data_IF_737967647205
#
_entry.id   IF_737967647205
#
_cell.length_a   1.000
_cell.length_b   1.000
_cell.length_c   1.000
_cell.angle_alpha   90.00
_cell.angle_beta   90.00
_cell.angle_gamma   90.00
#
_symmetry.space_group_name_H-M   'P 1'
#
loop_
_entity.id
_entity.type
_entity.pdbx_description
1 polymer ?
#
# COMPACT_ATOMS: atom_id res chain seq x y z
N UNK A 1 22.12 25.16 69.96
CA UNK A 1 20.44 25.04 69.08
C UNK A 1 20.99 25.25 67.94
N UNK A 2 21.51 24.32 67.05
CA UNK A 2 21.75 24.96 65.40
C UNK A 2 20.14 24.59 64.46
N UNK A 3 19.98 24.96 63.68
CA UNK A 3 18.73 25.03 62.55
C UNK A 3 19.90 24.42 61.33
N UNK A 4 19.47 23.26 60.65
CA UNK A 4 19.88 22.64 59.60
C UNK A 4 18.66 23.43 58.58
N UNK A 5 18.77 24.14 57.82
CA UNK A 5 18.03 24.49 56.42
C UNK A 5 18.16 23.51 55.64
N UNK A 6 17.17 22.38 55.32
CA UNK A 6 16.50 21.72 53.80
C UNK A 6 16.49 22.82 52.63
N UNK A 7 17.94 22.44 51.76
CA UNK A 7 17.64 22.63 50.63
C UNK A 7 17.30 21.62 49.33
N UNK A 8 15.54 22.20 48.81
CA UNK A 8 14.75 21.38 48.10
C UNK A 8 15.70 22.23 46.11
N UNK A 9 16.38 20.98 45.62
CA UNK A 9 17.01 21.42 44.51
C UNK A 9 16.08 21.15 43.49
N UNK A 10 15.10 21.72 43.26
CA UNK A 10 13.85 21.36 42.11
C UNK A 10 14.63 21.25 40.75
N UNK A 11 14.91 19.90 40.28
CA UNK A 11 15.23 19.44 38.72
C UNK A 11 14.17 19.76 38.24
N UNK A 12 14.28 21.00 37.34
CA UNK A 12 13.18 20.85 35.81
C UNK A 12 13.94 20.18 34.82
N UNK A 13 12.80 18.79 34.41
CA UNK A 13 12.78 17.79 33.46
C UNK A 13 12.55 18.75 32.48
N UNK A 14 13.63 19.29 31.37
CA UNK A 14 13.49 19.53 30.15
C UNK A 14 12.73 18.47 29.06
N UNK A 15 11.49 18.17 28.70
CA UNK A 15 11.43 17.23 28.03
C UNK A 15 11.55 17.73 26.36
N UNK A 16 12.86 17.22 25.64
CA UNK A 16 12.52 17.25 24.09
C UNK A 16 11.49 16.74 24.06
N UNK A 17 10.44 18.07 23.44
CA UNK A 17 9.09 17.75 22.44
C UNK A 17 10.05 17.55 20.90
N UNK A 18 10.56 16.17 20.36
CA UNK A 18 11.03 15.65 19.58
C UNK A 18 9.91 16.40 18.36
N UNK A 19 9.89 16.93 17.45
CA UNK A 19 9.31 17.18 16.37
C UNK A 19 9.24 15.86 15.52
N UNK A 20 8.01 15.25 16.22
CA UNK A 20 7.57 13.62 15.15
C UNK A 20 7.31 14.35 14.15
N UNK A 21 7.65 14.83 12.85
CA UNK A 21 7.45 15.49 11.70
C UNK A 21 6.10 14.06 11.02
N UNK A 22 4.66 14.59 11.34
CA UNK A 22 4.12 13.86 11.11
C UNK A 22 4.14 13.55 9.16
N UNK A 23 4.76 12.61 9.62
CA UNK A 23 4.51 11.97 7.84
C UNK A 23 3.62 11.77 7.29
N UNK A 24 3.28 12.71 6.21
CA UNK A 24 1.65 12.62 5.52
C UNK A 24 2.04 11.36 4.71
N UNK A 25 1.11 10.31 4.91
CA UNK A 25 1.04 9.19 4.40
C UNK A 25 0.67 9.22 2.79
N UNK A 26 1.57 8.36 1.96
CA UNK A 26 1.24 8.62 0.22
C UNK A 26 -0.40 8.56 0.11
N UNK A 27 -1.09 9.32 -0.96
CA UNK A 27 -1.97 8.73 -1.40
C UNK A 27 -1.83 8.01 -3.01
N UNK A 28 -2.86 7.21 -2.79
CA UNK A 28 -3.16 6.12 -3.85
C UNK A 28 -4.05 6.03 -4.23
N UNK A 29 -4.77 5.90 -5.93
CA UNK A 29 -5.71 5.36 -6.33
C UNK A 29 -5.48 3.96 -6.84
N UNK A 30 -6.21 3.61 -5.91
CA UNK A 30 -5.95 1.58 -5.89
C UNK A 30 -7.38 1.18 -6.25
N UNK A 31 -7.13 0.54 -7.36
CA UNK A 31 -8.28 -0.37 -7.89
C UNK A 31 -8.06 -1.97 -7.66
N UNK A 32 -8.66 -2.60 -7.34
CA UNK A 32 -8.53 -4.12 -7.14
C UNK A 32 -9.12 -5.08 -8.16
N UNK A 33 -8.90 -5.88 -9.63
CA UNK A 33 -9.85 -6.62 -10.08
C UNK A 33 -9.14 -7.85 -9.87
N UNK A 34 -10.27 -8.76 -10.23
CA UNK A 34 -10.07 -10.30 -10.32
C UNK A 34 -11.10 -10.78 -10.97
N UNK A 35 -11.09 -12.19 -11.56
CA UNK A 35 -12.37 -12.73 -12.75
C UNK A 35 -12.64 -13.62 -11.03
N UNK A 36 -12.21 -13.86 -10.09
CA UNK A 36 -12.57 -14.43 -8.82
C UNK A 36 -13.04 -13.45 -7.63
N UNK A 37 -14.22 -13.41 -7.65
CA UNK A 37 -15.00 -12.51 -6.74
C UNK A 37 -14.94 -12.73 -5.29
N UNK A 38 -14.23 -13.75 -5.03
CA UNK A 38 -13.48 -14.25 -3.45
C UNK A 38 -12.17 -13.60 -3.20
N UNK A 39 -11.59 -13.76 -4.13
CA UNK A 39 -9.99 -12.94 -4.55
C UNK A 39 -10.52 -11.44 -4.20
N UNK A 40 -11.37 -11.31 -5.44
CA UNK A 40 -11.15 -9.69 -5.21
C UNK A 40 -11.72 -8.93 -4.01
N UNK A 41 -12.76 -9.13 -2.99
CA UNK A 41 -13.27 -9.12 -1.81
C UNK A 41 -11.89 -9.22 -0.42
N UNK A 42 -11.18 -10.24 -0.82
CA UNK A 42 -10.48 -10.16 0.09
C UNK A 42 -9.33 -9.26 -0.11
N UNK A 43 -8.65 -9.06 -1.22
CA UNK A 43 -7.78 -8.13 -1.69
C UNK A 43 -8.13 -7.06 -1.27
N UNK A 44 -9.34 -6.36 -1.66
CA UNK A 44 -9.73 -4.81 -1.20
C UNK A 44 -10.18 -4.73 0.04
N UNK A 45 -10.41 -5.94 0.93
CA UNK A 45 -10.26 -5.89 2.55
C UNK A 45 -9.13 -5.65 2.96
N UNK A 46 -8.03 -6.02 2.57
CA UNK A 46 -6.16 -5.75 2.91
C UNK A 46 -6.07 -4.61 2.33
N UNK A 47 -6.37 -4.48 1.31
CA UNK A 47 -6.26 -2.88 0.59
C UNK A 47 -6.72 -1.83 1.61
N UNK A 48 -8.00 -1.99 2.09
CA UNK A 48 -8.75 -1.40 3.00
C UNK A 48 -7.94 -1.12 4.42
N UNK A 49 -7.43 -2.36 4.83
CA UNK A 49 -7.06 -2.77 5.89
C UNK A 49 -4.97 -1.41 6.14
N UNK A 50 -4.61 -2.08 5.20
CA UNK A 50 -3.48 -1.44 4.87
C UNK A 50 -4.03 0.51 4.77
N UNK A 51 -4.89 1.28 4.67
CA UNK A 51 -5.25 2.26 4.57
C UNK A 51 -5.56 2.78 5.96
N UNK A 52 -6.40 1.53 6.21
CA UNK A 52 -6.76 1.55 8.19
C UNK A 52 -5.72 2.55 8.97
N UNK A 53 -4.18 1.29 8.76
CA UNK A 53 -3.28 1.96 9.12
C UNK A 53 -2.19 2.82 9.03
N UNK A 54 -2.94 3.65 8.41
CA UNK A 54 -2.48 4.78 7.89
C UNK A 54 -1.15 4.65 6.85
N UNK A 55 -1.18 3.14 6.70
CA UNK A 55 0.39 2.94 5.12
C UNK A 55 0.46 3.85 4.10
N UNK A 56 -0.87 3.75 3.76
CA UNK A 56 -1.05 5.05 2.78
C UNK A 56 -3.02 5.84 2.79
N UNK A 57 -3.23 6.80 2.34
CA UNK A 57 -4.35 7.23 1.87
C UNK A 57 -5.15 6.78 0.57
N UNK A 58 -6.39 5.79 0.77
CA UNK A 58 -6.55 5.33 -0.95
C UNK A 58 -7.87 6.93 -1.12
N UNK A 59 -7.53 6.79 -2.44
CA UNK A 59 -8.30 7.60 -3.08
C UNK A 59 -9.20 7.38 -4.26
N UNK A 60 -10.03 7.67 -4.73
CA UNK A 60 -11.02 6.83 -5.55
C UNK A 60 -11.01 6.72 -7.10
N UNK A 61 -10.40 5.46 -7.75
CA UNK A 61 -10.02 5.24 -9.08
C UNK A 61 -10.52 6.54 -9.98
N UNK A 62 -9.38 6.35 -10.64
CA UNK A 62 -9.69 7.14 -12.18
C UNK A 62 -9.90 6.86 -13.35
N UNK A 63 -9.74 5.74 -13.37
CA UNK A 63 -10.39 4.75 -14.29
C UNK A 63 -10.96 4.20 -14.24
N UNK A 64 -11.90 4.04 -15.40
CA UNK A 64 -13.24 2.98 -15.39
C UNK A 64 -12.98 1.45 -14.91
N UNK A 65 -13.60 0.55 -14.02
CA UNK A 65 -13.18 -0.49 -13.45
C UNK A 65 -13.85 -1.52 -14.49
N UNK A 66 -14.87 -1.41 -15.18
CA UNK A 66 -14.76 -2.46 -16.44
C UNK A 66 -14.30 -2.02 -17.72
N UNK A 67 -13.31 -1.41 -17.83
CA UNK A 67 -12.38 -1.03 -18.87
C UNK A 67 -10.99 -1.82 -18.24
N UNK A 68 -10.70 -1.51 -17.25
CA UNK A 68 -9.80 -2.55 -16.40
C UNK A 68 -9.85 -3.81 -16.22
N UNK A 69 -11.18 -4.46 -16.27
CA UNK A 69 -11.54 -5.72 -16.16
C UNK A 69 -11.62 -6.58 -17.37
N UNK A 70 -11.69 -5.93 -19.00
CA UNK A 70 -11.40 -6.09 -19.93
C UNK A 70 -9.59 -6.89 -19.97
N UNK A 71 -9.25 -6.39 -19.18
CA UNK A 71 -7.72 -6.26 -19.75
C UNK A 71 -7.44 -7.71 -18.75
N UNK A 72 -8.51 -8.36 -17.71
CA UNK A 72 -8.35 -9.85 -17.54
C UNK A 72 -7.82 -10.88 -18.43
N UNK A 73 -8.83 -10.78 -19.50
CA UNK A 73 -8.57 -11.69 -20.34
C UNK A 73 -7.10 -11.59 -21.25
N UNK A 74 -6.37 -10.23 -21.10
CA UNK A 74 -4.84 -10.42 -21.53
C UNK A 74 -3.95 -11.06 -21.19
N UNK A 75 -2.78 -11.82 -22.03
CA UNK A 75 -1.79 -12.34 -21.51
C UNK A 75 -0.77 -11.74 -21.14
N UNK A 76 -0.75 -10.11 -21.38
CA UNK A 76 0.25 -8.88 -20.89
C UNK A 76 -0.97 -7.83 -20.28
N UNK A 77 -1.50 -8.44 -19.27
CA UNK A 77 -2.38 -7.61 -18.07
C UNK A 77 -1.94 -6.63 -18.00
N UNK A 78 -0.17 -6.19 -17.69
CA UNK A 78 0.25 -4.95 -17.31
C UNK A 78 0.36 -4.33 -18.42
N UNK A 79 0.15 -4.86 -20.33
CA UNK A 79 0.92 -4.21 -21.27
C UNK A 79 -1.15 -3.31 -21.29
N UNK A 80 -1.89 -4.07 -20.89
CA UNK A 80 -3.35 -3.56 -21.29
C UNK A 80 -3.57 -2.43 -20.27
N UNK A 81 -3.49 -2.66 -19.09
CA UNK A 81 -3.79 -2.03 -18.11
C UNK A 81 -2.72 -0.54 -18.33
N UNK A 82 -1.83 -0.81 -18.79
CA UNK A 82 -1.41 0.50 -18.82
C UNK A 82 -1.42 1.69 -19.63
N UNK A 83 -2.33 0.80 -20.10
CA UNK A 83 -3.07 1.93 -22.07
C UNK A 83 -3.92 2.33 -21.56
N UNK A 84 -4.74 2.27 -20.01
CA UNK A 84 -6.06 2.58 -19.68
C UNK A 84 -6.13 3.69 -18.70
N UNK A 85 -4.96 3.43 -17.58
CA UNK A 85 -4.44 4.18 -16.78
C UNK A 85 -4.06 5.95 -16.71
N UNK A 86 -4.61 6.95 -16.24
CA UNK A 86 -3.55 8.18 -16.33
C UNK A 86 -2.89 8.32 -16.16
N UNK A 87 -1.07 8.73 -16.41
CA UNK A 87 -0.41 9.33 -15.70
C UNK A 87 -0.33 10.69 -15.22
N UNK A 88 0.06 10.14 -13.81
CA UNK A 88 -0.29 11.81 -13.13
C UNK A 88 0.38 12.73 -13.80
N UNK A 89 -0.28 13.89 -14.14
CA UNK A 89 0.09 15.46 -14.46
C UNK A 89 0.94 16.07 -13.39
N UNK A 90 0.93 15.80 -12.21
CA UNK A 90 1.18 16.61 -11.42
C UNK A 90 2.10 15.67 -10.04
N UNK A 91 3.41 16.11 -9.58
CA UNK A 91 3.91 15.33 -8.69
C UNK A 91 2.77 14.58 -7.39
N UNK A 92 2.60 15.72 -7.21
CA UNK A 92 1.20 15.60 -6.01
C UNK A 92 0.44 15.35 -6.34
N UNK A 93 -0.39 14.50 -7.49
CA UNK A 93 -1.38 13.67 -7.34
C UNK A 93 -1.15 12.47 -7.05
N UNK A 94 -2.47 11.60 -6.74
CA UNK A 94 -2.20 10.39 -6.08
C UNK A 94 -1.94 9.58 -7.40
N UNK A 95 -1.03 8.59 -6.93
CA UNK A 95 -0.70 7.32 -8.05
C UNK A 95 -1.17 6.87 -8.26
N UNK A 96 -2.09 6.02 -9.48
CA UNK A 96 -2.93 4.76 -9.80
C UNK A 96 -1.51 3.67 -9.70
N UNK A 97 -2.92 2.79 -8.80
CA UNK A 97 -2.47 1.30 -8.61
C UNK A 97 -3.09 0.03 -9.14
N UNK A 98 -3.60 -0.40 -10.07
CA UNK A 98 -4.47 -1.54 -10.23
C UNK A 98 -3.55 -2.87 -9.92
N UNK A 99 -4.53 -3.42 -8.91
CA UNK A 99 -4.00 -4.86 -8.75
C UNK A 99 -4.86 -5.80 -9.00
N UNK A 100 -4.03 -7.09 -9.81
CA UNK A 100 -5.11 -8.25 -10.30
C UNK A 100 -5.04 -8.74 -9.32
N UNK A 101 -6.04 -9.48 -8.62
CA UNK A 101 -5.62 -10.47 -7.43
C UNK A 101 -6.17 -11.78 -8.48
N UNK A 102 -5.62 -12.76 -7.65
CA UNK A 102 -6.11 -14.40 -7.97
C UNK A 102 -5.77 -14.81 -7.30
N UNK A 103 -6.75 -16.69 -6.80
CA UNK A 103 -7.08 -16.57 -6.03
C UNK A 103 -5.33 -18.36 -6.20
N UNK A 104 -4.40 -18.12 -5.43
CA UNK A 104 -3.54 -18.98 -5.44
C UNK A 104 -3.32 -20.69 -4.15
N UNK A 105 -5.04 -21.02 -4.01
CA UNK A 105 -5.17 -21.99 -3.04
C UNK A 105 -5.09 -21.91 -1.71
N UNK A 106 -5.87 -22.47 -0.94
CA UNK A 106 -5.66 -22.59 0.71
C UNK A 106 -6.19 -20.97 1.13
N UNK A 107 -6.65 -20.17 0.92
CA UNK A 107 -6.78 -18.90 1.35
C UNK A 107 -5.61 -18.02 0.73
N UNK A 108 -5.01 -18.19 -0.05
CA UNK A 108 -3.64 -17.73 -0.75
C UNK A 108 -3.90 -16.97 -1.59
N UNK A 109 -3.69 -15.52 -1.95
CA UNK A 109 -3.50 -14.65 -2.97
C UNK A 109 -2.38 -14.79 -3.53
N UNK A 110 -2.49 -13.99 -5.01
CA UNK A 110 -1.61 -13.84 -5.72
C UNK A 110 -1.59 -12.56 -6.45
N UNK A 111 -1.13 -11.49 -6.11
CA UNK A 111 -1.39 -10.13 -6.45
C UNK A 111 -0.15 -9.74 -7.89
N UNK A 112 -0.52 -9.24 -8.90
CA UNK A 112 -0.16 -8.16 -10.00
C UNK A 112 -0.19 -6.69 -9.66
N UNK A 113 0.36 -5.79 -9.37
CA UNK A 113 0.67 -4.84 -8.95
C UNK A 113 0.97 -3.87 -10.19
N UNK A 114 -0.16 -2.63 -11.02
CA UNK A 114 0.09 -2.56 -12.08
C UNK A 114 0.53 -0.66 -11.85
N UNK A 115 1.64 0.10 -12.21
CA UNK A 115 1.26 1.31 -12.15
C UNK A 115 0.62 2.20 -12.88
N UNK A 116 0.95 3.50 -13.13
CA UNK A 116 0.70 4.52 -14.23
C UNK A 116 1.52 5.36 -14.54
N UNK A 117 2.32 4.40 -15.49
CA UNK A 117 3.62 5.10 -16.15
C UNK A 117 4.54 4.45 -17.28
N UNK A 118 5.50 4.99 -17.59
CA UNK A 118 5.81 4.70 -19.13
C UNK A 118 7.25 3.73 -18.40
N UNK A 119 7.50 3.80 -17.52
CA UNK A 119 8.48 3.12 -16.50
C UNK A 119 8.01 1.43 -16.18
N UNK A 120 7.89 0.46 -17.07
CA UNK A 120 8.02 -0.79 -16.49
C UNK A 120 9.41 -1.51 -15.48
N UNK A 121 7.93 -1.56 -13.99
CA UNK A 121 9.32 -2.22 -13.09
C UNK A 121 9.46 -3.35 -13.59
N UNK A 122 10.54 -4.18 -12.69
CA UNK A 122 10.48 -5.63 -12.70
C UNK A 122 9.50 -6.69 -12.32
N UNK A 123 9.28 -7.77 -13.02
CA UNK A 123 7.72 -8.43 -13.10
C UNK A 123 8.05 -8.94 -12.08
N UNK A 124 8.94 -9.47 -11.11
CA UNK A 124 9.54 -10.01 -9.85
C UNK A 124 8.93 -9.54 -8.55
N UNK A 125 9.05 -7.80 -9.25
CA UNK A 125 8.89 -6.62 -7.78
C UNK A 125 7.30 -6.47 -7.80
N UNK A 126 6.70 -6.46 -9.00
CA UNK A 126 5.20 -6.53 -9.44
C UNK A 126 4.41 -7.78 -8.64
N UNK A 127 4.74 -9.06 -8.52
CA UNK A 127 4.20 -10.14 -8.16
C UNK A 127 4.55 -9.89 -6.49
N UNK A 128 3.44 -10.59 -5.93
CA UNK A 128 3.29 -11.42 -4.58
C UNK A 128 2.39 -12.19 -4.51
N UNK A 129 2.88 -13.20 -3.66
CA UNK A 129 1.71 -14.00 -3.03
C UNK A 129 1.90 -13.66 -1.53
N UNK A 130 0.85 -13.31 -1.18
CA UNK A 130 0.00 -12.96 0.22
C UNK A 130 -1.24 -14.59 0.69
N UNK A 131 -0.85 -14.29 2.27
CA UNK A 131 -1.97 -15.36 3.05
C UNK A 131 -2.87 -13.51 3.52
N UNK A 132 -4.07 -13.34 2.96
CA UNK A 132 -4.38 -11.85 3.60
C UNK A 132 -5.40 -12.30 4.99
N UNK A 133 -5.31 -13.53 5.57
CA UNK A 133 -5.88 -13.74 6.98
C UNK A 133 -4.56 -13.47 7.45
N UNK A 134 -3.31 -14.16 7.70
CA UNK A 134 -2.32 -14.11 8.09
C UNK A 134 -2.14 -12.53 8.27
N UNK A 135 -2.43 -11.80 7.58
CA UNK A 135 -1.86 -10.29 6.85
C UNK A 135 -2.75 -9.24 8.07
N UNK A 136 -3.94 -9.62 8.05
CA UNK A 136 -4.88 -9.31 8.91
C UNK A 136 -4.99 -9.46 9.96
N UNK A 137 -5.39 -10.67 10.68
CA UNK A 137 -5.48 -11.60 11.91
C UNK A 137 -3.73 -12.32 12.52
N UNK A 138 -2.76 -12.37 11.64
CA UNK A 138 -1.77 -13.01 11.98
C UNK A 138 -1.16 -11.76 13.33
N UNK A 139 0.00 -12.63 13.71
CA UNK A 139 0.51 -11.65 15.18
C UNK A 139 1.68 -11.69 14.89
N UNK A 140 2.64 -10.67 15.36
CA UNK A 140 4.00 -10.52 15.46
C UNK A 140 4.74 -9.96 14.27
N UNK A 141 5.89 -11.04 13.87
CA UNK A 141 6.81 -10.63 12.93
C UNK A 141 5.56 -11.34 11.55
N UNK A 142 4.83 -12.22 11.85
CA UNK A 142 4.50 -12.71 9.84
C UNK A 142 3.64 -12.15 9.63
N UNK A 143 2.79 -11.25 10.48
CA UNK A 143 1.80 -10.34 10.02
C UNK A 143 2.36 -8.65 9.59
N UNK A 144 2.99 -8.57 10.22
CA UNK A 144 4.28 -7.67 9.71
C UNK A 144 4.99 -7.85 8.48
N UNK A 145 5.39 -8.88 8.04
CA UNK A 145 6.03 -9.50 6.70
C UNK A 145 5.08 -9.44 5.75
N UNK A 146 3.66 -9.85 5.96
CA UNK A 146 2.46 -9.95 5.00
C UNK A 146 2.42 -8.81 4.52
N UNK A 147 1.87 -7.88 5.66
CA UNK A 147 1.63 -6.22 5.50
C UNK A 147 3.13 -5.87 4.42
N UNK A 148 3.56 -5.89 4.67
CA UNK A 148 5.40 -5.45 4.17
C UNK A 148 5.12 -6.14 2.64
N UNK A 149 5.45 -7.14 2.47
CA UNK A 149 5.40 -7.73 0.98
C UNK A 149 3.63 -7.29 0.53
N UNK A 150 2.75 -6.79 0.52
CA UNK A 150 1.86 -6.21 0.15
C UNK A 150 1.87 -4.91 -0.15
N UNK A 151 2.85 -4.46 0.86
CA UNK A 151 3.43 -2.89 -0.06
C UNK A 151 4.06 -2.53 -0.13
N UNK A 152 5.10 -3.60 -0.56
CA UNK A 152 6.18 -3.59 -1.75
C UNK A 152 5.83 -3.70 -3.04
N UNK A 153 4.78 -4.66 -2.79
CA UNK A 153 4.17 -5.18 -4.74
C UNK A 153 3.49 -3.44 -4.93
N UNK A 154 2.91 -2.37 -3.76
CA UNK A 154 1.51 -1.50 -4.15
C UNK A 154 2.49 0.01 -4.43
N UNK A 155 4.18 -0.30 -3.47
CA UNK A 155 5.44 1.05 -3.94
C UNK A 155 5.81 0.39 -5.36
N UNK A 156 5.99 -0.74 -5.82
CA UNK A 156 7.02 -1.09 -6.91
C UNK A 156 6.06 -0.27 -8.22
N UNK A 157 4.26 -0.86 -7.61
CA UNK A 157 3.55 -0.26 -9.21
C UNK A 157 3.30 1.03 -8.63
N UNK A 158 3.71 1.87 -7.50
CA UNK A 158 3.62 3.51 -7.24
C UNK A 158 4.98 4.22 -8.18
N UNK A 159 6.42 3.14 -7.90
CA UNK A 159 7.40 3.73 -8.62
C UNK A 159 7.59 3.77 -10.23
N UNK A 160 6.52 2.91 -10.80
CA UNK A 160 6.50 3.38 -12.55
C UNK A 160 5.72 4.18 -12.66
N UNK A 161 4.80 4.97 -12.21
CA UNK A 161 4.26 6.64 -12.37
C UNK A 161 5.16 7.71 -11.79
N UNK A 162 6.78 7.28 -11.49
CA UNK A 162 7.12 8.64 -11.05
C UNK A 162 8.60 8.70 -11.84
N UNK A 163 8.63 7.69 -13.06
CA UNK A 163 9.80 8.08 -13.51
C UNK A 163 9.53 8.23 -14.99
N UNK A 164 9.90 9.40 -16.38
CA UNK A 164 9.78 9.93 -16.95
C UNK A 164 10.26 8.73 -17.82
#
# INVERSE_FOLDING_TARGET
MGRIGILVVGLALAIPVGWAEASIPPSYRVLVVSADKEAEAQSDALVQYMSALEAFARVAPAVREHEVRACLEDDDFGGCVRGLVPAPEHWQDPRHIVIRAEGAGSGRLSWTCVGSGAYRAPTAAQQVELDARTAIFGEGDDQTGALRAAMDCVRSAALESSRP
#
